data_IF_225863136733
#
_entry.id   IF_225863136733
#
_cell.length_a   1.000
_cell.length_b   1.000
_cell.length_c   1.000
_cell.angle_alpha   90.00
_cell.angle_beta   90.00
_cell.angle_gamma   90.00
#
_symmetry.space_group_name_H-M   'P 1'
#
loop_
_entity.id
_entity.type
_entity.pdbx_description
1 polymer ?
#
# COMPACT_ATOMS: atom_id res chain seq x y z
N UNK A 1 7.41 11.55 -31.96
CA UNK A 1 8.40 10.91 -33.36
C UNK A 1 8.37 9.78 -33.94
N UNK A 2 8.95 9.58 -34.83
CA UNK A 2 9.22 8.73 -35.13
C UNK A 2 10.63 7.68 -35.20
N UNK A 3 10.99 6.82 -35.25
CA UNK A 3 12.05 6.19 -34.92
C UNK A 3 13.35 6.59 -35.53
N UNK A 4 13.03 6.65 -36.85
CA UNK A 4 14.01 7.43 -37.57
C UNK A 4 14.32 8.31 -37.56
N UNK A 5 14.09 9.67 -36.42
CA UNK A 5 14.21 10.69 -35.91
C UNK A 5 15.07 10.84 -34.80
N UNK A 6 14.41 9.74 -34.04
CA UNK A 6 15.07 9.15 -32.94
C UNK A 6 16.69 8.86 -33.54
N UNK A 7 16.96 7.46 -34.26
CA UNK A 7 18.15 6.98 -34.68
C UNK A 7 18.89 8.34 -35.22
N UNK A 8 18.08 9.06 -36.07
CA UNK A 8 19.42 10.24 -36.73
C UNK A 8 19.46 11.16 -35.42
N UNK A 9 18.93 11.65 -34.50
CA UNK A 9 19.45 12.86 -33.37
C UNK A 9 20.44 11.67 -32.68
N UNK A 10 20.56 10.27 -32.31
CA UNK A 10 21.60 9.57 -31.99
C UNK A 10 22.79 9.66 -33.17
N UNK A 11 22.67 9.54 -33.94
CA UNK A 11 24.16 9.84 -34.76
C UNK A 11 24.96 10.41 -34.59
N UNK A 12 24.37 12.14 -34.18
CA UNK A 12 24.98 13.41 -34.10
C UNK A 12 25.80 13.28 -32.33
N UNK A 13 25.53 12.05 -31.62
CA UNK A 13 26.14 12.42 -30.48
C UNK A 13 27.67 11.84 -30.13
N UNK A 14 28.49 11.62 -29.23
CA UNK A 14 29.53 10.73 -29.01
C UNK A 14 28.80 9.54 -28.47
N UNK A 15 29.71 8.24 -28.80
CA UNK A 15 29.56 7.55 -28.33
C UNK A 15 29.11 7.17 -26.83
N UNK A 16 30.01 7.73 -26.30
CA UNK A 16 29.54 8.04 -24.48
C UNK A 16 28.33 8.82 -24.05
N UNK A 17 27.58 9.91 -25.31
CA UNK A 17 26.24 10.30 -25.15
C UNK A 17 25.30 9.18 -25.63
N UNK A 18 25.52 8.39 -26.93
CA UNK A 18 24.79 7.31 -26.83
C UNK A 18 24.68 6.04 -26.20
N UNK A 19 26.03 5.86 -25.08
CA UNK A 19 25.51 4.77 -24.21
C UNK A 19 24.96 5.09 -23.47
N UNK A 20 24.67 6.61 -22.45
CA UNK A 20 23.99 7.02 -21.82
C UNK A 20 22.66 6.94 -21.73
N UNK A 21 22.21 7.10 -23.34
CA UNK A 21 21.09 7.13 -23.58
C UNK A 21 20.15 5.76 -23.41
N UNK A 22 21.16 4.89 -24.21
CA UNK A 22 20.56 3.33 -24.14
C UNK A 22 20.53 3.23 -22.89
N UNK A 23 21.48 2.90 -21.70
CA UNK A 23 21.04 2.52 -20.44
C UNK A 23 20.06 3.19 -20.07
N UNK A 24 20.06 4.84 -19.83
CA UNK A 24 18.92 5.29 -19.55
C UNK A 24 17.24 5.12 -20.16
N UNK A 25 17.43 4.46 -20.92
CA UNK A 25 15.98 4.15 -21.99
C UNK A 25 15.62 2.64 -21.38
N UNK A 26 17.18 1.77 -20.94
CA UNK A 26 16.72 0.05 -20.95
C UNK A 26 16.08 0.55 -19.02
N UNK A 27 17.01 1.33 -18.01
CA UNK A 27 16.31 1.43 -16.76
C UNK A 27 14.68 2.07 -17.06
N UNK A 28 14.07 2.74 -17.80
CA UNK A 28 12.96 3.22 -17.60
C UNK A 28 11.78 2.00 -18.16
N UNK A 29 12.35 1.18 -19.04
CA UNK A 29 11.66 -0.21 -19.70
C UNK A 29 11.57 -0.78 -17.98
N UNK A 30 12.38 -0.83 -17.93
CA UNK A 30 12.84 -1.89 -16.83
C UNK A 30 11.38 -1.58 -15.40
N UNK A 31 11.98 -0.06 -15.32
CA UNK A 31 10.90 1.05 -13.91
C UNK A 31 9.59 0.22 -14.50
N UNK A 32 8.95 0.54 -15.87
CA UNK A 32 7.58 0.43 -15.95
C UNK A 32 7.42 -1.23 -16.35
N UNK A 33 8.28 -2.34 -16.13
CA UNK A 33 8.38 -3.29 -16.15
C UNK A 33 7.73 -3.55 -14.40
N UNK A 34 8.69 -3.24 -13.56
CA UNK A 34 8.73 -3.37 -12.29
C UNK A 34 7.50 -2.79 -11.54
N UNK A 35 7.13 -1.21 -12.55
CA UNK A 35 5.72 -0.88 -12.12
C UNK A 35 4.80 -1.80 -12.32
N UNK A 36 3.89 -2.32 -11.01
CA UNK A 36 2.38 -3.06 -11.13
C UNK A 36 1.25 -2.28 -12.00
N UNK A 37 0.62 -2.37 -12.79
CA UNK A 37 -0.70 -1.82 -12.89
C UNK A 37 -1.39 -1.52 -11.85
N UNK A 38 -2.07 -0.32 -11.34
CA UNK A 38 -3.31 -0.24 -10.86
C UNK A 38 -3.95 -1.39 -10.22
N UNK A 39 -4.18 -2.48 -11.24
CA UNK A 39 -4.99 -3.79 -11.37
C UNK A 39 -4.19 -4.55 -10.14
N UNK A 40 -2.92 -4.82 -10.85
CA UNK A 40 -2.23 -5.97 -10.35
C UNK A 40 -1.70 -5.52 -9.01
N UNK A 41 -1.52 -4.59 -8.71
CA UNK A 41 -1.41 -3.65 -7.07
C UNK A 41 -2.37 -4.05 -6.65
N UNK A 42 -3.76 -3.68 -7.00
CA UNK A 42 -4.71 -4.31 -6.40
C UNK A 42 -5.54 -5.25 -5.72
N UNK A 43 -4.82 -6.64 -7.43
CA UNK A 43 -4.67 -7.76 -6.54
C UNK A 43 -3.99 -8.31 -5.94
N UNK A 44 -2.48 -7.73 -5.75
CA UNK A 44 -1.40 -8.11 -4.65
C UNK A 44 -1.84 -7.75 -3.04
N UNK A 45 -2.53 -6.49 -3.22
CA UNK A 45 -3.23 -5.77 -2.24
C UNK A 45 -4.40 -6.82 -1.26
N UNK A 46 -5.30 -7.08 -2.23
CA UNK A 46 -6.23 -8.12 -1.92
C UNK A 46 -5.92 -9.95 -1.66
N UNK A 47 -4.58 -9.71 -2.17
CA UNK A 47 -3.75 -11.34 -1.55
C UNK A 47 -3.17 -11.03 -0.34
N UNK A 48 -2.28 -9.49 -0.30
CA UNK A 48 -2.08 -9.78 0.92
C UNK A 48 -2.61 -9.56 2.16
N UNK A 49 -3.56 -8.65 2.31
CA UNK A 49 -4.66 -8.34 2.77
C UNK A 49 -5.60 -10.08 3.46
N UNK A 50 -5.55 -11.16 2.44
CA UNK A 50 -6.42 -12.31 2.63
C UNK A 50 -5.13 -13.26 3.50
N UNK A 51 -3.91 -12.90 3.29
CA UNK A 51 -2.87 -14.08 3.72
C UNK A 51 -2.98 -13.62 5.48
N UNK A 52 -3.21 -11.94 5.18
CA UNK A 52 -2.71 -11.19 6.82
C UNK A 52 -3.79 -11.48 8.01
N UNK A 53 -4.68 -12.05 6.89
CA UNK A 53 -6.16 -12.64 8.25
C UNK A 53 -5.66 -13.76 9.48
N UNK A 54 -5.51 -14.67 8.78
CA UNK A 54 -4.78 -15.44 10.20
C UNK A 54 -3.82 -14.75 11.29
N UNK A 55 -3.07 -14.15 10.70
CA UNK A 55 -2.33 -13.62 11.67
C UNK A 55 -2.93 -12.55 12.83
N UNK A 56 -4.15 -11.81 12.24
CA UNK A 56 -5.05 -11.18 13.13
C UNK A 56 -6.39 -12.18 14.30
N UNK A 57 -6.45 -13.72 13.58
CA UNK A 57 -7.25 -14.48 14.42
C UNK A 57 -6.74 -14.78 16.13
N UNK A 58 -8.07 -14.13 16.49
CA UNK A 58 -8.26 -15.18 17.46
C UNK A 58 -7.28 -16.45 18.41
N UNK A 59 -6.59 -16.01 18.90
CA UNK A 59 -5.49 -16.94 19.43
C UNK A 59 -3.90 -16.70 18.41
N UNK A 60 -4.02 -15.66 17.35
CA UNK A 60 -2.45 -15.53 16.95
C UNK A 60 -1.67 -15.34 17.75
N UNK A 61 -0.48 -15.56 17.52
CA UNK A 61 1.11 -14.79 18.36
C UNK A 61 1.11 -13.17 18.49
N UNK A 62 0.54 -12.70 17.30
CA UNK A 62 0.69 -11.56 17.15
C UNK A 62 -0.47 -10.53 17.73
N UNK A 63 -1.60 -11.58 18.53
CA UNK A 63 -2.49 -10.61 19.54
C UNK A 63 -2.75 -10.82 20.77
N UNK A 64 -1.73 -11.71 21.34
CA UNK A 64 -1.45 -12.34 22.57
C UNK A 64 -1.55 -11.79 23.76
N UNK A 65 -0.82 -9.89 23.24
CA UNK A 65 -1.07 -8.71 24.07
C UNK A 65 -2.48 -8.00 23.95
N UNK A 66 -3.30 -8.05 23.27
CA UNK A 66 -4.34 -7.46 23.08
C UNK A 66 -5.09 -7.53 24.06
N UNK A 67 -5.82 -8.81 24.71
CA UNK A 67 -6.26 -9.32 25.45
C UNK A 67 -5.91 -8.70 26.89
N UNK A 68 -4.67 -8.56 26.98
CA UNK A 68 -3.68 -7.74 28.41
C UNK A 68 -3.90 -6.42 28.68
N UNK A 69 -3.70 -5.75 27.47
CA UNK A 69 -3.58 -4.02 27.61
C UNK A 69 -4.60 -3.85 27.12
N UNK A 70 -6.24 -4.37 26.63
CA UNK A 70 -7.57 -3.62 26.53
C UNK A 70 -7.53 -2.65 27.44
N UNK A 71 -7.87 -1.52 26.90
CA UNK A 71 -8.58 -0.27 27.59
C UNK A 71 -9.91 -0.72 27.49
N UNK A 72 -11.07 -0.57 28.59
CA UNK A 72 -12.08 -1.18 28.76
C UNK A 72 -13.19 0.23 27.69
N UNK A 73 -12.70 0.01 26.09
CA UNK A 73 -13.43 0.96 25.59
C UNK A 73 -15.47 1.05 25.74
N UNK A 74 -15.80 0.11 26.43
CA UNK A 74 -17.18 -0.25 26.30
C UNK A 74 -17.75 -0.13 27.68
N UNK A 75 -16.93 0.68 28.57
CA UNK A 75 -17.20 1.39 29.82
C UNK A 75 -18.71 2.11 29.51
N UNK A 76 -19.85 1.74 29.87
CA UNK A 76 -21.08 2.24 29.67
C UNK A 76 -21.54 3.87 29.69
N UNK A 77 -22.33 4.08 28.83
CA UNK A 77 -22.91 5.69 28.80
C UNK A 77 -23.60 5.57 30.28
N UNK A 78 -22.41 7.37 30.75
CA UNK A 78 -22.56 7.74 31.85
C UNK A 78 -23.76 8.23 32.21
N UNK A 79 -24.88 7.22 33.06
CA UNK A 79 -26.06 7.05 34.41
C UNK A 79 -25.67 8.27 34.98
N UNK A 80 -26.08 9.73 34.02
CA UNK A 80 -25.96 10.89 35.07
C UNK A 80 -27.51 11.04 35.53
N UNK A 81 -27.47 10.21 36.99
CA UNK A 81 -28.78 10.44 37.55
C UNK A 81 -29.85 11.55 37.03
N UNK A 82 -31.11 11.14 37.02
CA UNK A 82 -32.59 11.93 38.06
C UNK A 82 -33.42 10.78 37.97
N UNK A 83 -33.18 10.06 38.98
CA UNK A 83 -34.30 9.73 39.97
C UNK A 83 -35.82 11.15 39.78
N UNK A 84 -36.84 11.26 39.47
CA UNK A 84 -37.56 11.91 39.98
C UNK A 84 -38.84 10.86 40.34
N UNK A 85 -38.85 10.96 41.33
CA UNK A 85 -40.13 10.04 41.89
C UNK A 85 -41.07 11.34 42.33
N UNK A 86 -42.40 10.98 41.73
CA UNK A 86 -43.42 11.65 42.09
C UNK A 86 -44.90 10.93 42.10
N UNK A 87 -45.14 10.05 42.50
CA UNK A 87 -46.42 9.90 42.99
C UNK A 87 -47.61 10.66 43.14
N UNK A 88 -48.31 11.13 42.88
CA UNK A 88 -49.63 11.55 43.51
C UNK A 88 -50.78 11.28 41.99
#
# INVERSE_FOLDING_TARGET
MKTSEILQALSHLTISDRLKVAETALHLIQQEQQGLTKEQQRQQLAIAAMTAVSDYSTNSELIVFTDLDGEDFYTEPATDAKSVSLDA
#
